data_IF_465341320148
#
_entry.id   IF_465341320148
#
_cell.length_a   1.000
_cell.length_b   1.000
_cell.length_c   1.000
_cell.angle_alpha   90.00
_cell.angle_beta   90.00
_cell.angle_gamma   90.00
#
_symmetry.space_group_name_H-M   'P 1'
#
loop_
_entity.id
_entity.type
_entity.pdbx_description
1 polymer ?
#
# COMPACT_ATOMS: atom_id res chain seq x y z
N UNK A 1 -4.58 -15.19 15.48
CA UNK A 1 -4.63 -15.42 16.94
C UNK A 1 -4.64 -16.39 17.36
N UNK A 2 -4.68 -17.98 17.10
CA UNK A 2 -4.91 -19.13 17.54
C UNK A 2 -3.69 -19.92 17.42
N UNK A 3 -2.68 -19.40 16.83
CA UNK A 3 -1.32 -20.03 15.88
C UNK A 3 -0.07 -19.08 17.17
N UNK A 4 -0.93 -17.90 17.91
CA UNK A 4 0.05 -16.71 18.62
C UNK A 4 -0.34 -17.91 20.00
N UNK A 5 -2.05 -17.78 20.64
CA UNK A 5 -1.92 -18.21 21.80
C UNK A 5 -1.65 -19.81 21.97
N UNK A 6 -1.61 -20.52 21.08
CA UNK A 6 -1.67 -22.04 21.04
C UNK A 6 -0.03 -22.06 21.05
N UNK A 7 0.89 -21.80 20.02
CA UNK A 7 2.39 -22.33 20.08
C UNK A 7 3.25 -21.18 20.69
N UNK A 8 3.00 -19.78 19.87
CA UNK A 8 4.49 -19.14 20.36
C UNK A 8 4.30 -18.25 21.98
N UNK A 9 3.11 -18.32 22.26
CA UNK A 9 2.79 -18.07 23.46
C UNK A 9 3.02 -16.22 23.83
N UNK A 10 3.50 -15.46 22.68
CA UNK A 10 3.50 -14.23 22.56
C UNK A 10 2.50 -12.98 22.33
N UNK A 11 2.71 -11.99 22.27
CA UNK A 11 1.30 -10.96 21.91
C UNK A 11 1.10 -11.25 20.27
N UNK A 12 -0.05 -10.76 19.99
CA UNK A 12 -0.28 -10.85 18.17
C UNK A 12 0.38 -10.03 17.45
N UNK A 13 0.60 -8.75 18.58
CA UNK A 13 1.16 -7.89 17.80
C UNK A 13 2.63 -7.91 16.74
N UNK A 14 3.38 -8.87 18.22
CA UNK A 14 4.70 -9.56 18.00
C UNK A 14 4.85 -10.28 16.40
N UNK A 15 3.36 -10.87 16.29
CA UNK A 15 4.06 -11.56 14.95
C UNK A 15 3.35 -10.43 13.94
N UNK A 16 2.78 -10.03 13.71
CA UNK A 16 2.42 -9.10 12.86
C UNK A 16 3.89 -8.23 13.04
N UNK A 17 4.08 -7.89 13.17
CA UNK A 17 5.31 -6.92 13.13
C UNK A 17 6.36 -7.74 12.31
N UNK A 18 6.55 -9.00 12.88
CA UNK A 18 7.66 -10.28 11.90
C UNK A 18 6.96 -9.98 10.39
N UNK A 19 5.65 -10.12 10.19
CA UNK A 19 5.38 -10.45 8.90
C UNK A 19 5.01 -9.19 8.25
N UNK A 20 5.12 -8.02 8.80
CA UNK A 20 5.30 -6.66 8.00
C UNK A 20 6.01 -6.40 6.77
N UNK A 21 7.29 -6.40 7.06
CA UNK A 21 7.93 -6.78 5.54
C UNK A 21 7.99 -7.78 4.50
N UNK A 22 7.77 -9.00 5.20
CA UNK A 22 7.37 -9.90 4.41
C UNK A 22 6.02 -9.34 3.37
N UNK A 23 5.00 -8.93 4.04
CA UNK A 23 3.22 -8.48 3.19
C UNK A 23 4.20 -7.71 2.23
N UNK A 24 4.91 -6.08 3.17
CA UNK A 24 4.92 -5.52 2.09
C UNK A 24 5.88 -5.72 0.51
N UNK A 25 6.36 -6.59 0.45
CA UNK A 25 7.50 -7.46 -0.58
C UNK A 25 6.04 -8.10 -1.44
N UNK A 26 5.15 -8.66 -0.92
CA UNK A 26 3.84 -9.05 -1.35
C UNK A 26 3.15 -8.37 -2.24
N UNK A 27 2.58 -7.14 -1.33
CA UNK A 27 1.92 -5.98 -2.24
C UNK A 27 2.96 -5.60 -3.39
N UNK A 28 4.09 -5.79 -3.39
CA UNK A 28 4.80 -4.97 -4.50
C UNK A 28 4.73 -5.93 -5.57
N UNK A 29 4.93 -7.36 -5.09
CA UNK A 29 4.46 -8.24 -6.80
C UNK A 29 3.43 -7.96 -6.96
N UNK A 30 1.88 -7.86 -6.12
CA UNK A 30 0.81 -7.61 -6.74
C UNK A 30 0.59 -6.64 -7.59
N UNK A 31 1.05 -5.51 -7.26
CA UNK A 31 0.71 -4.17 -8.20
C UNK A 31 1.95 -4.57 -9.37
N UNK A 32 2.91 -5.01 -9.51
CA UNK A 32 3.43 -5.55 -10.36
C UNK A 32 2.83 -6.57 -11.09
N UNK A 33 1.88 -7.29 -10.72
CA UNK A 33 1.27 -8.10 -11.35
C UNK A 33 0.03 -7.58 -12.01
N UNK A 34 -0.59 -6.61 -11.49
CA UNK A 34 -1.63 -5.17 -11.92
C UNK A 34 -1.14 -4.64 -13.77
N UNK A 35 -0.03 -4.02 -12.98
CA UNK A 35 0.44 -3.62 -14.34
C UNK A 35 0.92 -4.35 -15.62
N UNK A 36 1.13 -5.53 -15.43
CA UNK A 36 1.46 -6.37 -16.56
C UNK A 36 -0.29 -6.68 -17.22
N UNK A 37 -1.18 -6.89 -16.13
CA UNK A 37 -2.52 -7.27 -16.42
C UNK A 37 -3.37 -6.43 -17.29
N UNK A 38 -2.68 -4.60 -16.84
CA UNK A 38 -3.30 -3.62 -17.46
C UNK A 38 -4.83 -3.12 -16.54
N UNK A 39 -4.54 -3.65 -15.44
CA UNK A 39 -5.67 -3.36 -14.21
C UNK A 39 -5.42 -2.43 -13.13
N UNK A 40 -6.51 -1.39 -12.82
CA UNK A 40 -6.47 -0.49 -11.83
C UNK A 40 -5.46 0.78 -12.15
N UNK A 41 -5.55 1.65 -13.13
CA UNK A 41 -5.09 2.37 -14.32
C UNK A 41 -5.09 3.36 -13.97
N UNK A 42 -3.79 4.55 -13.91
CA UNK A 42 -4.29 5.77 -13.72
C UNK A 42 -5.27 6.59 -14.74
N UNK A 43 -5.22 7.79 -14.15
CA UNK A 43 -6.05 8.81 -15.35
C UNK A 43 -4.72 9.06 -16.51
N UNK A 44 -6.03 9.81 -17.59
CA UNK A 44 -5.19 10.37 -18.73
C UNK A 44 -4.17 11.63 -18.82
N UNK A 45 -3.00 10.65 -19.00
CA UNK A 45 -2.00 12.06 -18.62
C UNK A 45 -1.30 12.74 -20.19
N UNK A 46 -0.39 13.88 -19.70
CA UNK A 46 0.18 13.62 -21.17
C UNK A 46 2.32 14.06 -20.89
N UNK A 47 2.50 13.35 -19.66
CA UNK A 47 3.51 12.78 -18.88
C UNK A 47 4.57 12.03 -19.86
N UNK A 48 5.67 11.94 -20.12
CA UNK A 48 6.49 11.51 -20.83
C UNK A 48 6.61 10.02 -20.51
N UNK A 49 6.42 9.73 -19.27
CA UNK A 49 7.07 8.21 -18.30
C UNK A 49 5.28 7.69 -18.39
N UNK A 50 4.17 8.20 -19.15
CA UNK A 50 3.19 7.72 -18.88
C UNK A 50 2.81 6.25 -19.70
N UNK A 51 1.88 5.42 -19.78
CA UNK A 51 2.12 4.06 -20.43
C UNK A 51 0.68 3.98 -21.48
N UNK A 52 0.65 3.30 -22.34
CA UNK A 52 -0.55 2.89 -23.12
C UNK A 52 -1.17 1.80 -22.42
N UNK A 53 -2.32 1.20 -21.96
CA UNK A 53 -2.75 0.47 -21.71
C UNK A 53 -3.80 -0.44 -22.78
N UNK A 54 -3.28 -1.01 -23.83
CA UNK A 54 -3.87 -1.98 -24.67
C UNK A 54 -5.23 -2.26 -24.22
N UNK A 55 -4.95 -3.74 -23.23
CA UNK A 55 -5.98 -4.23 -23.00
C UNK A 55 -7.39 -3.45 -21.87
N UNK A 56 -7.27 -2.46 -21.58
CA UNK A 56 -7.73 -1.64 -20.59
C UNK A 56 -8.81 -0.96 -21.60
N UNK A 57 -7.76 -0.33 -22.31
CA UNK A 57 -8.67 1.14 -23.43
C UNK A 57 -8.71 0.38 -24.41
N UNK A 58 -8.64 -1.12 -24.96
CA UNK A 58 -8.87 -1.46 -25.79
C UNK A 58 -10.50 -1.37 -26.61
N UNK A 59 -11.37 -1.68 -25.93
CA UNK A 59 -13.47 -1.47 -26.16
C UNK A 59 -13.21 -0.29 -26.67
N UNK A 60 -12.36 0.62 -26.10
CA UNK A 60 -13.27 2.05 -26.25
C UNK A 60 -12.49 3.13 -27.26
N UNK A 61 -11.74 2.65 -27.69
CA UNK A 61 -10.66 3.42 -28.94
C UNK A 61 -10.51 2.85 -29.95
N UNK A 62 -11.30 2.52 -30.46
CA UNK A 62 -11.33 1.99 -32.31
C UNK A 62 -10.30 0.89 -32.30
N UNK A 63 -9.45 0.33 -31.31
CA UNK A 63 -8.72 -1.04 -31.55
C UNK A 63 -7.27 -0.48 -31.89
N UNK A 64 -7.07 0.50 -32.72
CA UNK A 64 -5.49 1.59 -32.65
C UNK A 64 -4.77 1.92 -31.47
N UNK A 65 -3.42 0.91 -31.87
CA UNK A 65 -2.15 2.15 -31.08
C UNK A 65 -2.50 3.51 -30.61
N UNK A 66 -2.10 4.21 -31.87
CA UNK A 66 -2.38 5.73 -31.88
C UNK A 66 -3.77 6.23 -30.83
N UNK A 67 -4.59 5.31 -31.06
CA UNK A 67 -6.05 6.17 -30.58
C UNK A 67 -5.84 6.41 -28.91
N UNK A 68 -5.23 4.95 -28.54
CA UNK A 68 -5.13 4.18 -26.83
C UNK A 68 -4.31 5.61 -26.02
N UNK A 69 -5.16 6.26 -25.41
CA UNK A 69 -4.54 7.46 -24.07
C UNK A 69 -3.71 7.27 -23.59
N UNK A 70 -2.64 7.99 -23.41
CA UNK A 70 -1.55 7.61 -22.46
C UNK A 70 -2.30 7.96 -20.96
N UNK A 71 -1.82 6.83 -20.01
CA UNK A 71 -1.85 7.45 -19.03
C UNK A 71 -1.21 7.15 -17.67
N UNK A 72 -1.47 7.50 -17.08
CA UNK A 72 -0.23 7.40 -15.48
C UNK A 72 -0.32 5.90 -15.01
N UNK A 73 0.90 5.48 -15.21
CA UNK A 73 1.29 4.05 -14.58
C UNK A 73 1.08 3.89 -12.89
N UNK A 74 -0.05 3.90 -12.34
CA UNK A 74 -0.52 4.64 -10.94
C UNK A 74 0.27 3.03 -10.33
N UNK A 75 0.13 1.87 -10.61
CA UNK A 75 -0.05 0.47 -10.05
C UNK A 75 1.85 0.76 -9.93
N UNK A 76 2.77 1.06 -10.78
CA UNK A 76 3.90 1.13 -11.17
C UNK A 76 4.08 2.58 -9.73
N UNK A 77 3.46 3.12 -9.43
CA UNK A 77 3.97 3.78 -8.31
C UNK A 77 3.87 3.01 -6.95
N UNK A 78 2.34 2.92 -7.16
CA UNK A 78 1.91 1.62 -5.85
C UNK A 78 3.35 0.93 -5.45
N UNK A 79 3.92 -0.03 -6.72
CA UNK A 79 4.96 -0.34 -6.50
C UNK A 79 6.05 0.12 -5.91
N UNK A 80 6.31 0.77 -6.54
CA UNK A 80 7.52 1.66 -5.98
C UNK A 80 7.24 1.97 -4.49
N UNK A 81 6.20 2.82 -4.17
CA UNK A 81 6.40 3.23 -2.69
C UNK A 81 6.00 1.62 -1.95
N UNK A 82 5.83 0.65 -2.33
CA UNK A 82 5.39 -0.74 -1.71
C UNK A 82 6.79 -1.15 -0.91
N UNK A 83 7.64 -1.17 -2.30
CA UNK A 83 9.03 -1.61 -2.18
C UNK A 83 10.20 -0.72 -1.63
N UNK A 84 9.89 0.52 -1.37
CA UNK A 84 10.55 1.11 -0.62
C UNK A 84 10.33 0.92 0.74
N UNK A 85 8.92 0.64 1.47
CA UNK A 85 8.41 0.72 2.55
C UNK A 85 8.62 -0.19 2.94
N UNK A 86 8.76 -1.66 2.21
CA UNK A 86 9.70 -2.96 2.58
C UNK A 86 11.27 -2.87 2.71
N UNK A 87 11.84 -2.18 2.33
CA UNK A 87 12.91 -1.77 2.39
C UNK A 87 13.44 -0.76 4.06
N UNK A 88 12.36 0.29 4.16
CA UNK A 88 12.50 1.22 5.59
C UNK A 88 11.97 -0.33 6.83
N UNK A 89 11.31 -0.82 6.51
CA UNK A 89 10.79 -2.11 7.64
C UNK A 89 11.93 -3.41 7.56
N UNK A 90 12.50 -3.66 6.65
CA UNK A 90 13.65 -4.61 6.95
C UNK A 90 14.83 -3.50 7.50
N UNK A 91 15.01 -2.14 7.31
CA UNK A 91 16.00 -1.24 8.02
C UNK A 91 15.88 -1.27 9.47
N UNK A 92 14.55 -1.25 9.98
CA UNK A 92 13.91 -0.88 10.85
C UNK A 92 13.79 -2.22 11.77
N UNK A 93 13.67 -3.35 10.98
CA UNK A 93 14.07 -4.80 11.45
C UNK A 93 15.61 -4.99 11.96
N UNK A 94 16.26 -4.76 11.24
CA UNK A 94 17.92 -5.37 11.22
C UNK A 94 18.83 -4.11 11.95
N UNK A 95 18.60 -2.91 11.89
CA UNK A 95 19.49 -1.81 12.34
C UNK A 95 18.72 -0.82 13.64
N UNK A 96 17.31 -1.36 13.93
CA UNK A 96 16.72 -0.41 14.67
C UNK A 96 16.22 -1.30 16.18
N UNK A 97 16.77 -2.32 15.60
CA UNK A 97 16.14 -3.63 16.43
C UNK A 97 14.25 -3.54 16.66
N UNK A 98 13.87 -2.74 16.16
CA UNK A 98 12.42 -2.13 16.07
C UNK A 98 11.66 -3.53 16.71
N UNK A 99 11.58 -4.59 16.22
CA UNK A 99 10.86 -5.68 16.48
C UNK A 99 10.71 -6.08 18.13
N UNK A 100 11.76 -5.18 18.65
CA UNK A 100 11.59 -5.19 20.32
C UNK A 100 10.54 -4.50 20.76
N UNK A 101 9.92 -3.72 19.88
CA UNK A 101 9.08 -2.69 20.56
C UNK A 101 7.27 -3.82 19.95
N UNK A 102 6.73 -4.33 20.42
CA UNK A 102 5.34 -4.61 19.69
C UNK A 102 3.77 -3.76 19.44
N UNK A 103 4.08 -3.61 17.97
CA UNK A 103 3.04 -2.80 17.18
C UNK A 103 3.92 -1.90 16.45
N UNK A 104 5.20 -1.46 16.66
CA UNK A 104 5.42 -0.23 16.22
C UNK A 104 6.08 -0.78 14.48
N UNK A 105 6.80 -1.96 13.94
CA UNK A 105 6.71 -2.18 13.01
C UNK A 105 5.65 -2.56 12.31
N UNK A 106 4.53 -3.02 12.55
CA UNK A 106 3.23 -3.13 12.15
C UNK A 106 2.32 -1.86 11.77
N UNK A 107 2.18 -0.93 13.04
CA UNK A 107 1.76 0.64 12.78
C UNK A 107 2.45 1.15 11.95
N UNK A 108 4.12 0.87 11.40
CA UNK A 108 4.75 1.57 10.72
C UNK A 108 4.09 1.43 8.96
N UNK A 109 4.33 -0.04 9.11
CA UNK A 109 3.63 -0.84 8.08
C UNK A 109 2.17 -0.39 7.19
N UNK A 110 1.41 -0.14 8.12
CA UNK A 110 0.05 0.38 7.92
C UNK A 110 0.06 1.90 7.30
N UNK A 111 1.08 2.35 7.63
CA UNK A 111 0.92 4.16 7.22
C UNK A 111 1.87 4.20 6.19
N UNK A 112 2.91 3.33 6.12
CA UNK A 112 3.23 3.33 4.74
C UNK A 112 2.70 3.27 3.42
N UNK A 113 1.87 1.62 3.62
CA UNK A 113 1.17 1.30 2.58
C UNK A 113 0.07 1.93 2.02
N UNK A 114 -0.74 2.07 3.50
CA UNK A 114 -2.37 3.14 3.18
C UNK A 114 -1.73 4.37 2.88
N UNK A 115 -0.92 4.93 3.34
CA UNK A 115 -0.32 6.15 3.44
C UNK A 115 -0.43 6.26 1.71
N UNK A 116 1.14 5.76 1.25
CA UNK A 116 1.35 6.03 -0.09
C UNK A 116 -0.47 5.56 -0.89
N UNK A 117 -0.92 4.77 -1.13
CA UNK A 117 -2.03 4.66 -1.34
C UNK A 117 -3.41 5.89 -1.30
N UNK A 118 -3.39 6.12 -0.04
CA UNK A 118 -4.10 7.55 0.05
C UNK A 118 -4.10 8.39 -1.13
N UNK A 119 -2.42 8.79 -1.65
CA UNK A 119 -1.82 10.34 -2.30
C UNK A 119 -2.02 9.50 -3.65
N UNK A 120 -2.14 8.26 -3.88
CA UNK A 120 -1.82 7.73 -5.70
C UNK A 120 -3.37 7.71 -5.82
N UNK A 121 -4.28 7.17 -5.11
CA UNK A 121 -5.85 6.87 -5.37
C UNK A 121 -6.07 8.29 -6.10
N UNK A 122 -5.39 9.61 -6.02
CA UNK A 122 -5.92 10.97 -6.76
C UNK A 122 -5.34 10.70 -8.05
N UNK A 123 -4.21 9.87 -8.57
CA UNK A 123 -4.18 9.79 -9.78
C UNK A 123 -4.77 8.32 -10.23
N UNK A 124 -5.35 8.08 -9.38
CA UNK A 124 -6.67 6.85 -10.54
C UNK A 124 -8.13 6.97 -10.77
N UNK A 125 -7.97 6.39 -12.24
CA UNK A 125 -9.43 6.09 -12.30
C UNK A 125 -10.37 5.96 -11.22
N UNK A 126 -11.44 6.62 -11.17
CA UNK A 126 -12.27 6.22 -10.16
C UNK A 126 -12.98 4.98 -10.44
N UNK A 127 -13.01 3.70 -10.00
CA UNK A 127 -13.50 2.84 -10.26
C UNK A 127 -14.83 2.11 -10.13
N UNK A 128 -15.19 3.12 -9.44
CA UNK A 128 -17.06 3.22 -9.00
C UNK A 128 -17.64 4.47 -9.05
N UNK A 129 -19.16 4.33 -9.95
CA UNK A 129 -19.82 5.08 -10.62
C UNK A 129 -19.57 6.52 -9.04
N UNK A 130 -19.58 5.73 -7.91
CA UNK A 130 -19.74 7.01 -6.58
C UNK A 130 -18.53 7.65 -7.01
N UNK A 131 -17.19 7.25 -7.11
CA UNK A 131 -15.81 8.18 -7.09
C UNK A 131 -16.35 9.00 -8.22
N UNK A 132 -16.82 9.19 -8.54
CA UNK A 132 -17.21 10.03 -10.08
C UNK A 132 -17.93 11.70 -9.10
N UNK A 133 -18.64 11.15 -7.81
CA UNK A 133 -19.72 12.12 -7.69
C UNK A 133 -19.30 12.41 -5.82
N UNK A 134 -18.44 11.80 -5.62
CA UNK A 134 -17.66 12.17 -4.05
C UNK A 134 -16.44 12.61 -4.04
N UNK A 135 -15.83 13.28 -3.24
CA UNK A 135 -14.72 14.20 -3.11
C UNK A 135 -13.56 13.50 -2.59
N UNK A 136 -14.06 11.77 -2.33
CA UNK A 136 -13.12 11.04 -2.21
C UNK A 136 -13.13 10.00 -2.43
N UNK A 137 -12.15 9.30 -2.91
CA UNK A 137 -12.08 7.99 -3.85
C UNK A 137 -12.32 6.71 -2.71
N UNK A 138 -13.13 5.76 -3.31
CA UNK A 138 -13.56 4.47 -2.50
C UNK A 138 -12.05 3.91 -1.37
N UNK A 139 -11.13 3.97 -2.59
CA UNK A 139 -9.50 3.59 -1.59
C UNK A 139 -9.01 4.55 -0.86
N UNK A 140 -9.56 6.06 -0.48
CA UNK A 140 -9.07 6.73 0.39
C UNK A 140 -9.60 6.42 1.41
N UNK A 141 -11.07 6.08 1.06
CA UNK A 141 -11.90 6.24 2.30
C UNK A 141 -11.58 4.88 3.39
N UNK A 142 -10.90 3.88 2.42
CA UNK A 142 -10.46 2.78 3.15
C UNK A 142 -9.26 2.85 3.55
N UNK A 143 -8.30 3.51 2.95
CA UNK A 143 -6.89 4.14 4.03
C UNK A 143 -6.91 4.61 4.90
N UNK A 144 -7.47 5.70 5.19
CA UNK A 144 -7.69 6.43 6.20
C UNK A 144 -7.85 5.77 7.96
N UNK A 145 -9.03 4.58 7.68
CA UNK A 145 -8.83 4.03 9.58
C UNK A 145 -7.85 3.37 9.65
N UNK A 146 -7.08 2.76 8.71
CA UNK A 146 -5.37 1.84 8.56
C UNK A 146 -4.68 2.56 9.08
N UNK A 147 -4.08 3.79 8.20
CA UNK A 147 -3.33 5.45 8.77
C UNK A 147 -3.65 5.57 10.34
N UNK A 148 -4.93 5.89 10.67
CA UNK A 148 -5.39 6.40 12.17
C UNK A 148 -4.64 4.83 12.89
N UNK A 149 -5.21 3.65 12.41
CA UNK A 149 -4.90 2.51 13.30
C UNK A 149 -3.59 2.74 13.47
N UNK A 150 -2.19 2.72 11.97
CA UNK A 150 -1.02 2.57 12.25
C UNK A 150 -0.24 3.62 13.30
N UNK A 151 -1.17 5.28 13.52
CA UNK A 151 -0.58 5.67 14.32
C UNK A 151 -0.66 5.38 15.49
N UNK A 152 -2.13 5.00 16.17
CA UNK A 152 -2.26 4.54 17.53
C UNK A 152 -1.60 3.87 17.71
N UNK A 153 -0.93 2.52 17.04
CA UNK A 153 -0.14 1.41 17.29
C UNK A 153 1.28 2.09 17.83
N UNK A 154 2.12 2.75 16.85
CA UNK A 154 2.98 3.36 17.26
C UNK A 154 3.10 4.22 18.60
N UNK A 155 1.90 5.11 18.54
CA UNK A 155 1.82 6.06 19.60
C UNK A 155 2.17 4.47 21.37
N UNK A 156 1.32 3.44 21.09
CA UNK A 156 0.80 2.67 21.88
C UNK A 156 2.28 1.63 22.34
N UNK A 157 2.90 1.50 21.41
CA UNK A 157 4.12 1.05 21.36
C UNK A 157 5.64 1.67 21.83
N UNK A 158 5.43 2.85 21.78
CA UNK A 158 6.47 3.90 22.22
C UNK A 158 6.13 4.19 24.22
N UNK A 159 4.94 4.00 24.04
CA UNK A 159 4.61 4.56 25.81
C UNK A 159 4.57 3.40 26.42
N UNK A 160 4.58 2.01 26.07
CA UNK A 160 4.63 0.77 26.99
C UNK A 160 5.97 0.31 26.63
N UNK A 161 7.07 1.70 26.25
CA UNK A 161 8.31 0.87 26.68
C UNK A 161 9.27 1.49 28.01
N UNK A 162 8.61 2.78 27.90
CA UNK A 162 8.76 4.17 29.12
C UNK A 162 8.14 3.60 30.29
N UNK A 163 7.16 2.45 30.66
CA UNK A 163 6.52 1.44 31.77
C UNK A 163 7.28 0.50 32.03
N UNK A 164 8.26 -0.19 31.12
CA UNK A 164 8.83 -1.07 31.31
C UNK A 164 10.50 -1.38 31.66
N UNK A 165 11.03 0.51 31.71
CA UNK A 165 12.44 0.43 32.25
C UNK A 165 12.17 1.75 33.60
#
# INVERSE_FOLDING_TARGET
>A
YLFSRNVIKKSYLWVLDRLSAAIAIGCTCIRLGNLVNHEMVGDITTVPWGFRFLYHDYSLYNDTWESIPVRHPAQLYEAICYFIAFLILLLMYWKMNSWKKPGFMFGSFLIFIFGSRFFIEYIKEGQTARDFELLINTGQMLSIPFIIAGIILIYRSQKNQETTL
#
